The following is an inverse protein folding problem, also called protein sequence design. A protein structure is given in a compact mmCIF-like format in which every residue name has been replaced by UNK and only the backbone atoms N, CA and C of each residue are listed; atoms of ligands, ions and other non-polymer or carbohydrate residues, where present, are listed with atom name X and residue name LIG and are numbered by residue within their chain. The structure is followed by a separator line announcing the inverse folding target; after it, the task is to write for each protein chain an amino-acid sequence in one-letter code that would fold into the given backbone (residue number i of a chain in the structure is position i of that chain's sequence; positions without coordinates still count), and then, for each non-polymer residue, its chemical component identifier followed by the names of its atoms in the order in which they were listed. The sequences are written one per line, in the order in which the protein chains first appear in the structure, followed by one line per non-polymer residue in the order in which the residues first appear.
data_IF_901787474228
#
_entry.id   IF_901787474228
#
_cell.length_a   1.000
_cell.length_b   1.000
_cell.length_c   1.000
_cell.angle_alpha   90.00
_cell.angle_beta   90.00
_cell.angle_gamma   90.00
#
_symmetry.space_group_name_H-M   'P 1'
#
loop_
_entity.id
_entity.type
_entity.pdbx_description
1 polymer ?
#
# COMPACT_ATOMS: atom_id res chain seq x y z
N UNK A 1 -2.74 -5.00 3.01
CA UNK A 1 -3.48 -4.12 2.87
C UNK A 1 -4.20 -4.55 1.98
N UNK A 2 -5.27 -3.85 2.09
CA UNK A 2 -6.72 -4.50 0.84
C UNK A 2 -7.22 -3.37 0.09
N UNK A 3 -7.95 -3.56 -0.82
CA UNK A 3 -8.44 -2.19 -1.42
C UNK A 3 -9.85 -2.07 -0.19
N UNK A 4 -9.98 -0.68 -0.15
CA UNK A 4 -10.26 0.31 0.54
C UNK A 4 -10.16 0.75 2.21
N UNK A 5 -8.17 -0.04 2.18
CA UNK A 5 -7.58 0.47 3.08
C UNK A 5 -7.07 2.22 2.95
N UNK A 6 -7.47 2.78 4.37
CA UNK A 6 -6.39 4.32 4.14
C UNK A 6 -4.86 3.96 4.91
N UNK A 7 -4.15 4.20 3.77
CA UNK A 7 -2.69 4.49 3.96
C UNK A 7 -1.84 5.09 4.32
N UNK A 8 -1.34 5.76 5.47
CA UNK A 8 -0.69 7.25 5.95
C UNK A 8 1.18 6.91 5.36
N UNK A 9 1.77 7.88 4.81
CA UNK A 9 2.87 7.55 4.45
C UNK A 9 3.33 8.74 5.05
N UNK A 10 5.03 8.71 5.52
CA UNK A 10 5.96 10.18 5.74
C UNK A 10 7.13 9.80 4.58
N UNK A 11 7.70 10.84 5.04
CA UNK A 11 9.30 11.52 4.18
C UNK A 11 9.97 10.07 4.67
N UNK A 12 10.70 9.66 3.56
CA UNK A 12 12.06 8.65 3.82
C UNK A 12 13.15 9.45 3.93
N UNK A 13 12.99 9.24 5.74
CA UNK A 13 14.17 10.13 6.34
C UNK A 13 15.28 8.89 7.37
N UNK A 14 14.87 8.08 7.48
CA UNK A 14 15.38 6.16 7.44
C UNK A 14 14.68 5.04 7.54
N UNK A 15 15.46 4.21 6.81
CA UNK A 15 14.38 2.89 6.83
C UNK A 15 14.98 1.77 7.50
N UNK A 16 14.38 0.94 8.01
CA UNK A 16 14.61 -0.13 9.17
C UNK A 16 13.82 -1.50 8.70
N UNK A 17 14.88 -2.55 9.03
CA UNK A 17 13.87 -3.84 8.72
C UNK A 17 12.55 -4.21 9.49
N UNK A 18 11.58 -4.56 8.53
CA UNK A 18 10.51 -4.31 9.02
C UNK A 18 9.59 -3.24 8.55
N UNK A 19 10.13 -2.44 8.23
CA UNK A 19 8.90 -1.31 7.95
C UNK A 19 8.42 -1.03 6.17
N UNK A 20 7.49 -1.07 6.12
CA UNK A 20 6.56 -1.05 4.73
C UNK A 20 7.06 0.37 4.31
N UNK A 21 7.20 0.14 2.57
CA UNK A 21 7.39 1.07 2.16
C UNK A 21 7.25 1.07 0.70
N UNK A 22 6.20 2.31 0.57
CA UNK A 22 6.07 2.39 -1.12
C UNK A 22 6.77 2.51 -1.97
N UNK A 23 6.88 1.83 -3.24
CA UNK A 23 8.00 2.02 -4.11
C UNK A 23 7.59 1.74 -5.09
N UNK A 24 8.00 2.77 -6.68
CA UNK A 24 7.90 3.34 -7.37
C UNK A 24 8.62 1.83 -8.63
N UNK A 25 7.78 1.12 -9.23
CA UNK A 25 8.33 0.03 -10.51
C UNK A 25 8.22 0.12 -11.77
N UNK A 26 8.85 -0.22 -12.67
CA UNK A 26 8.68 -0.98 -13.69
C UNK A 26 7.72 -2.33 -14.13
N UNK A 27 6.77 -2.41 -14.77
CA UNK A 27 6.48 -3.56 -14.67
C UNK A 27 6.89 -4.37 -16.05
N UNK A 28 6.86 -5.73 -16.28
CA UNK A 28 7.21 -6.18 -17.66
C UNK A 28 6.77 -5.67 -18.59
N UNK A 29 5.26 -5.33 -18.87
CA UNK A 29 4.66 -4.24 -19.69
C UNK A 29 4.60 -3.04 -19.82
N UNK A 30 6.17 -2.24 -19.21
CA UNK A 30 6.86 -1.47 -19.28
C UNK A 30 5.69 -0.25 -18.50
N UNK A 31 4.96 -0.44 -17.33
CA UNK A 31 3.63 0.29 -17.31
C UNK A 31 4.43 0.50 -16.01
N UNK A 32 4.47 2.12 -15.07
CA UNK A 32 4.86 2.50 -14.20
C UNK A 32 3.67 1.71 -12.69
N UNK A 33 3.99 1.01 -11.94
CA UNK A 33 3.50 0.36 -11.02
C UNK A 33 4.11 1.11 -9.44
N UNK A 34 3.25 1.32 -8.97
CA UNK A 34 3.08 1.65 -7.03
C UNK A 34 3.30 0.51 -6.21
N UNK A 35 4.25 -0.26 -5.58
CA UNK A 35 3.81 -1.20 -4.97
C UNK A 35 3.80 -1.11 -3.27
N UNK A 36 3.91 -2.29 -2.49
CA UNK A 36 3.80 -1.61 -1.13
C UNK A 36 4.42 -2.88 -0.77
N UNK A 37 5.78 -2.93 0.07
CA UNK A 37 6.50 -4.10 0.05
C UNK A 37 7.85 -3.91 1.50
N UNK A 38 7.82 -4.89 2.10
CA UNK A 38 8.45 -5.20 3.32
C UNK A 38 10.14 -4.89 3.72
N UNK A 39 10.54 -3.91 4.07
CA UNK A 39 11.69 -4.17 3.91
C UNK A 39 12.38 -5.23 4.90
N UNK A 40 13.29 -5.97 4.39
CA UNK A 40 13.71 -6.77 4.64
C UNK A 40 15.48 -6.53 4.80
N UNK A 41 15.98 -5.81 4.44
CA UNK A 41 17.58 -5.18 4.54
C UNK A 41 17.85 -3.96 4.02
N UNK A 42 18.59 -3.08 4.69
CA UNK A 42 19.25 -1.31 4.07
C UNK A 42 20.75 -2.04 4.51
N UNK A 43 21.21 -1.69 2.88
CA UNK A 43 22.70 -1.61 2.71
C UNK A 43 22.82 -0.47 3.12
N UNK A 44 24.24 -0.33 4.01
CA UNK A 44 24.64 0.81 4.09
C UNK A 44 25.39 1.55 3.30
N UNK A 45 26.50 0.70 2.07
CA UNK A 45 27.18 1.46 1.33
C UNK A 45 26.69 2.12 0.16
N UNK A 46 25.73 1.50 -0.27
CA UNK A 46 24.92 1.87 -1.93
C UNK A 46 23.71 2.51 -1.56
N UNK A 47 23.32 2.36 -0.28
CA UNK A 47 21.55 2.65 -0.14
C UNK A 47 20.53 1.71 -0.23
N UNK A 48 21.10 0.61 -1.21
CA UNK A 48 19.71 -0.10 -1.91
C UNK A 48 19.30 -0.99 -0.57
N UNK A 49 17.32 -1.11 -0.39
CA UNK A 49 16.62 -1.54 0.12
C UNK A 49 16.56 -3.01 -0.81
N UNK A 50 16.94 -3.81 0.27
CA UNK A 50 16.33 -5.12 0.02
C UNK A 50 15.09 -5.10 0.60
N UNK A 51 14.14 -5.88 -0.15
CA UNK A 51 12.70 -5.98 0.25
C UNK A 51 11.55 -7.26 -0.14
N UNK A 52 10.63 -7.56 0.59
CA UNK A 52 9.85 -8.46 0.36
C UNK A 52 8.85 -8.31 -0.54
N UNK A 53 8.07 -8.79 -1.05
CA UNK A 53 6.63 -8.82 -1.70
C UNK A 53 5.88 -9.11 -0.93
N UNK A 54 4.81 -8.51 0.41
CA UNK A 54 4.08 -9.41 1.03
C UNK A 54 3.30 -10.79 0.59
N UNK A 55 2.73 -10.50 -0.93
CA UNK A 55 1.64 -11.05 -1.69
C UNK A 55 2.39 -12.57 -2.23
N UNK A 56 3.24 -12.00 -3.15
CA UNK A 56 4.11 -13.55 -3.35
C UNK A 56 5.30 -14.13 -2.83
N UNK A 57 5.64 -13.38 -1.73
CA UNK A 57 6.78 -13.83 -0.86
C UNK A 57 7.96 -13.53 -1.35
N UNK A 58 7.99 -12.83 -2.65
CA UNK A 58 9.35 -12.54 -3.96
C UNK A 58 10.12 -11.62 -3.07
N UNK A 59 11.45 -11.74 -3.04
CA UNK A 59 12.40 -10.71 -2.54
C UNK A 59 13.49 -9.98 -3.67
N UNK A 60 13.54 -8.81 -3.78
CA UNK A 60 13.91 -8.08 -4.65
C UNK A 60 15.06 -6.76 -3.87
N UNK A 61 15.64 -6.19 -4.95
CA UNK A 61 16.43 -5.25 -4.39
C UNK A 61 15.93 -3.82 -5.24
N UNK A 62 15.21 -2.75 -4.38
CA UNK A 62 15.29 -1.31 -4.87
C UNK A 62 16.18 -0.48 -4.84
N UNK A 63 16.58 0.63 -5.65
CA UNK A 63 17.17 1.71 -5.62
C UNK A 63 16.22 2.70 -4.62
N UNK A 64 17.14 3.51 -3.39
CA UNK A 64 16.61 4.46 -3.02
C UNK A 64 15.90 5.33 -3.52
N UNK A 65 16.28 6.03 -4.91
CA UNK A 65 15.60 6.56 -5.70
C UNK A 65 13.67 5.99 -6.54
N UNK A 66 13.96 4.69 -5.87
CA UNK A 66 12.69 4.64 -6.50
C UNK A 66 11.77 3.80 -5.14
N UNK A 67 12.08 4.45 -3.93
CA UNK A 67 11.23 4.71 -2.33
C UNK A 67 10.59 5.93 -2.45
N UNK A 68 9.63 5.89 -2.74
CA UNK A 68 8.89 7.32 -2.30
C UNK A 68 8.32 7.78 -1.07
N UNK A 69 7.79 6.33 -0.49
CA UNK A 69 7.08 6.69 1.23
C UNK A 69 7.35 5.73 1.71
N UNK A 70 7.17 6.21 3.35
CA UNK A 70 7.40 4.73 4.06
C UNK A 70 6.17 4.79 4.62
N UNK A 71 5.29 3.53 5.05
CA UNK A 71 4.19 3.39 5.72
C UNK A 71 4.13 3.31 7.12
N UNK A 72 3.45 4.44 7.50
CA UNK A 72 3.71 4.82 9.18
C UNK A 72 1.72 4.08 10.19
N UNK A 73 1.01 4.28 9.16
CA UNK A 73 -0.06 3.75 9.37
C UNK A 73 -0.91 2.98 8.02
N UNK A 74 -1.55 1.93 8.80
CA UNK A 74 -2.88 1.54 7.53
C UNK A 74 -3.72 1.68 8.35
N UNK A 75 -5.11 2.45 8.10
CA UNK A 75 -6.47 2.46 8.53
C UNK A 75 -7.48 1.44 7.69
N UNK A 76 -7.61 0.53 8.35
CA UNK A 76 -8.28 -0.91 8.14
C UNK A 76 -9.80 -0.50 7.78
N UNK A 77 -10.20 -0.53 5.97
CA UNK A 77 -11.65 -0.50 5.54
C UNK A 77 -12.75 -0.75 6.50
N UNK A 78 -13.69 0.00 6.52
CA UNK A 78 -14.75 0.24 7.55
C UNK A 78 -14.44 -0.05 8.70
N UNK A 79 -13.37 -0.18 9.72
CA UNK A 79 -12.88 0.40 10.98
C UNK A 79 -13.31 1.79 11.38
N UNK A 80 -13.51 1.64 12.61
CA UNK A 80 -14.23 2.92 13.05
C UNK A 80 -13.32 3.97 13.06
N UNK A 81 -12.36 4.03 13.34
CA UNK A 81 -11.06 4.73 12.80
C UNK A 81 -11.58 5.03 11.13
N UNK A 82 -11.65 4.56 10.16
CA UNK A 82 -11.82 4.82 9.16
C UNK A 82 -13.37 5.39 8.70
N UNK A 83 -13.95 5.03 9.34
CA UNK A 83 -15.49 5.64 9.27
C UNK A 83 -15.65 6.48 9.77
N UNK A 84 -14.98 7.50 11.25
CA UNK A 84 -14.30 8.44 11.07
C UNK A 84 -13.89 9.57 10.26
N UNK A 85 -12.79 9.36 9.51
CA UNK A 85 -12.80 10.01 8.22
C UNK A 85 -13.62 10.93 7.50
N UNK A 86 -14.74 9.67 7.01
CA UNK A 86 -15.62 10.56 6.68
C UNK A 86 -16.68 11.46 7.41
N UNK A 87 -16.27 11.83 8.78
CA UNK A 87 -17.29 12.29 9.42
C UNK A 87 -18.28 13.73 9.23
N UNK A 88 -17.70 14.26 8.98
CA UNK A 88 -18.52 15.66 7.14
C UNK A 88 -19.30 14.99 6.63
N UNK A 89 -19.17 14.01 6.59
CA UNK A 89 -20.21 13.56 4.81
C UNK A 89 -21.68 13.37 5.27
N UNK A 90 -22.31 14.73 4.60
CA UNK A 90 -23.44 14.69 4.78
C UNK A 90 -24.59 13.31 4.96
N UNK A 91 -24.25 12.51 4.44
CA UNK A 91 -25.18 11.39 3.87
C UNK A 91 -24.09 10.62 4.18
N UNK A 92 -23.58 9.85 5.28
CA UNK A 92 -22.63 8.81 5.29
C UNK A 92 -23.33 7.28 5.05
N UNK A 93 -24.39 7.12 5.15
CA UNK A 93 -25.09 6.29 5.56
C UNK A 93 -25.06 5.49 3.61
N UNK A 94 -25.48 6.63 2.85
CA UNK A 94 -25.14 6.24 1.22
C UNK A 94 -23.92 5.92 1.33
N UNK A 95 -22.86 6.99 1.63
CA UNK A 95 -20.90 7.03 1.01
C UNK A 95 -20.56 5.43 1.58
N UNK A 96 -21.42 4.66 3.04
CA UNK A 96 -21.32 3.69 3.06
C UNK A 96 -21.48 2.51 2.40
N UNK A 97 -22.39 2.25 2.04
CA UNK A 97 -23.29 1.46 1.39
C UNK A 97 -22.97 1.76 0.07
N UNK A 98 -22.15 2.31 -0.71
CA UNK A 98 -21.82 2.49 -1.83
C UNK A 98 -20.75 2.20 -2.38
N UNK A 99 -19.05 2.70 -1.26
CA UNK A 99 -18.18 2.04 -0.49
C UNK A 99 -18.38 0.36 -1.00
N UNK A 100 -18.54 -0.34 0.10
CA UNK A 100 -19.04 -1.70 0.13
C UNK A 100 -19.63 -2.41 -0.91
N UNK A 101 -20.59 -1.81 -1.71
CA UNK A 101 -21.19 -2.54 -3.15
C UNK A 101 -19.99 -2.34 -3.86
N UNK A 102 -19.31 -1.54 -4.47
CA UNK A 102 -18.16 -1.20 -4.89
C UNK A 102 -17.34 -2.24 -4.76
N UNK A 103 -16.86 -1.84 -3.20
CA UNK A 103 -15.63 -3.12 -3.01
C UNK A 103 -15.77 -4.36 -3.40
N UNK A 104 -17.37 -4.67 -2.64
CA UNK A 104 -17.82 -6.35 -3.29
C UNK A 104 -17.65 -6.39 -4.51
N UNK A 105 -18.11 -5.65 -5.24
CA UNK A 105 -17.90 -5.63 -7.25
C UNK A 105 -16.47 -5.94 -7.52
N UNK A 106 -15.50 -5.22 -6.87
CA UNK A 106 -13.89 -5.37 -7.08
C UNK A 106 -13.48 -6.79 -7.00
N UNK A 107 -13.51 -6.89 -5.91
CA UNK A 107 -13.60 -8.42 -4.87
C UNK A 107 -14.14 -9.40 -6.07
N UNK A 108 -15.27 -9.45 -6.28
CA UNK A 108 -15.81 -10.14 -7.18
C UNK A 108 -15.73 -10.46 -8.73
N UNK A 109 -14.41 -9.25 -9.24
CA UNK A 109 -14.94 -9.35 -10.65
C UNK A 109 -13.09 -10.10 -10.99
N UNK A 110 -12.92 -10.49 -10.11
CA UNK A 110 -11.31 -11.42 -10.40
C UNK A 110 -9.77 -10.61 -10.52
N UNK A 111 -10.36 -9.09 -10.51
CA UNK A 111 -9.09 -8.03 -10.34
C UNK A 111 -8.11 -8.17 -9.21
N UNK A 112 -8.95 -8.79 -7.66
CA UNK A 112 -8.35 -9.91 -7.06
C UNK A 112 -7.21 -10.30 -6.62
N UNK A 113 -7.21 -11.44 -8.20
CA UNK A 113 -6.38 -12.45 -8.46
C UNK A 113 -5.66 -12.32 -9.32
N UNK A 114 -5.31 -11.19 -9.93
CA UNK A 114 -4.83 -10.97 -11.43
C UNK A 114 -3.70 -9.54 -11.32
N UNK A 115 -2.91 -10.44 -9.75
CA UNK A 115 -1.78 -9.33 -9.65
C UNK A 115 -0.60 -10.29 -8.93
#
# INVERSE_FOLDING_TARGET
MYPGDIIVYTVVDMLKTGDYIQVLQLTDIKELAVEHVKVTKVSIIDGAVSVEDPLSGSTYSVTKRNVIGKVVKVITTFSQEWEHVYYEFKDRRWLLKTLKKNLDLYKNTGYSNQR
#
